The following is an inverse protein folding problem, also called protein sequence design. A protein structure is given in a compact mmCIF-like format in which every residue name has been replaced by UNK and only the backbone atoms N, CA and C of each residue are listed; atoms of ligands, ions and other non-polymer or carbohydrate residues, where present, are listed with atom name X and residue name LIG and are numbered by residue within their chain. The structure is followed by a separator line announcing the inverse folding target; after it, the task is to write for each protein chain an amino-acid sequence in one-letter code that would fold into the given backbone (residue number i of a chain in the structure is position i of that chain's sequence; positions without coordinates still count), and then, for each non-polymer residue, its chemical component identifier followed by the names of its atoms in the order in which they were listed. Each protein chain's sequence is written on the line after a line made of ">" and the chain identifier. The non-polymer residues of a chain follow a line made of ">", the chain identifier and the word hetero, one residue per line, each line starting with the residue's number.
data_IF_506279092544
#
_entry.id   IF_506279092544
#
_cell.length_a   1.000
_cell.length_b   1.000
_cell.length_c   1.000
_cell.angle_alpha   90.00
_cell.angle_beta   90.00
_cell.angle_gamma   90.00
#
_symmetry.space_group_name_H-M   'P 1'
#
loop_
_entity.id
_entity.type
_entity.pdbx_description
1 polymer ?
#
# COMPACT_ATOMS: atom_id res chain seq x y z
N UNK A 1 18.76 6.83 61.09
CA UNK A 1 19.54 6.45 60.31
C UNK A 1 18.57 5.28 59.09
N UNK A 2 17.45 5.28 59.65
CA UNK A 2 16.83 4.14 58.49
C UNK A 2 15.53 4.82 57.27
N UNK A 3 15.27 5.79 57.68
CA UNK A 3 14.31 6.00 57.06
C UNK A 3 14.72 7.12 55.02
N UNK A 4 15.89 7.07 55.63
CA UNK A 4 16.30 8.10 54.12
C UNK A 4 17.39 6.77 53.44
N UNK A 5 17.13 5.71 54.17
CA UNK A 5 17.58 4.15 53.01
C UNK A 5 16.13 3.48 52.53
N UNK A 6 15.07 3.71 52.95
CA UNK A 6 13.69 3.11 52.27
C UNK A 6 13.06 4.12 51.09
N UNK A 7 13.70 5.81 51.39
CA UNK A 7 12.97 6.56 50.11
C UNK A 7 14.71 6.85 49.06
N UNK A 8 15.42 5.85 48.93
CA UNK A 8 16.53 5.46 48.31
C UNK A 8 15.95 4.63 47.56
N UNK A 9 15.93 3.38 48.64
CA UNK A 9 15.18 2.36 47.31
C UNK A 9 13.82 2.73 47.00
N UNK A 10 12.53 3.15 47.25
CA UNK A 10 11.83 3.64 46.15
C UNK A 10 12.00 3.70 45.35
N UNK A 11 12.67 5.22 45.34
CA UNK A 11 12.95 6.17 44.22
C UNK A 11 13.78 5.13 42.81
N UNK A 12 14.95 4.62 43.35
CA UNK A 12 15.51 3.61 42.52
C UNK A 12 14.51 2.43 41.73
N UNK A 13 13.69 2.02 42.75
CA UNK A 13 12.27 1.33 41.86
C UNK A 13 11.24 1.85 40.95
N UNK A 14 10.79 3.19 41.31
CA UNK A 14 10.35 4.16 40.76
C UNK A 14 10.99 4.44 39.50
N UNK A 15 12.35 4.93 39.42
CA UNK A 15 13.11 4.92 37.97
C UNK A 15 13.25 3.76 36.98
N UNK A 16 13.15 2.65 37.76
CA UNK A 16 13.61 1.16 36.48
C UNK A 16 11.89 1.33 36.17
N UNK A 17 11.17 1.15 37.13
CA UNK A 17 9.75 1.24 36.14
C UNK A 17 9.26 2.41 35.03
N UNK A 18 9.74 3.71 35.43
CA UNK A 18 9.74 4.49 34.44
C UNK A 18 10.92 4.64 33.38
N UNK A 19 11.64 3.59 33.15
CA UNK A 19 12.36 3.15 32.08
C UNK A 19 11.35 2.04 31.30
N UNK A 20 11.13 1.44 32.18
CA UNK A 20 10.42 0.26 31.45
C UNK A 20 9.35 0.56 30.35
N UNK A 21 8.50 1.39 30.98
CA UNK A 21 7.46 2.14 30.45
C UNK A 21 7.51 3.03 29.21
N UNK A 22 8.98 3.36 28.67
CA UNK A 22 9.44 4.32 27.75
C UNK A 22 9.65 3.02 26.36
N UNK A 23 10.32 1.67 26.97
CA UNK A 23 10.47 0.76 25.95
C UNK A 23 9.31 -0.02 24.73
N UNK A 24 8.15 0.47 25.60
CA UNK A 24 6.98 -0.36 24.79
C UNK A 24 6.16 0.74 23.84
N UNK A 25 6.63 1.56 23.21
CA UNK A 25 6.15 1.87 21.72
C UNK A 25 6.99 2.58 20.88
N UNK A 26 7.73 1.88 20.46
CA UNK A 26 7.75 2.02 19.13
C UNK A 26 6.70 1.54 18.35
N UNK A 27 5.65 2.17 18.35
CA UNK A 27 4.95 2.04 16.30
C UNK A 27 5.78 2.04 15.26
N UNK A 28 6.52 0.88 15.23
CA UNK A 28 7.09 0.89 13.73
C UNK A 28 6.22 1.03 12.64
N UNK A 29 6.11 1.94 12.29
CA UNK A 29 5.43 2.43 11.11
C UNK A 29 6.28 1.48 9.73
N UNK A 30 5.70 0.44 9.36
CA UNK A 30 5.88 -0.52 8.49
C UNK A 30 5.95 0.15 7.67
N UNK A 31 7.05 -0.10 6.64
CA UNK A 31 7.72 1.02 5.42
C UNK A 31 6.65 0.11 4.62
N UNK A 32 5.67 0.95 3.52
CA UNK A 32 4.94 0.78 2.30
C UNK A 32 5.62 -0.45 1.34
N UNK A 33 5.18 -0.71 0.85
CA UNK A 33 5.84 -1.77 -0.29
C UNK A 33 5.49 -1.51 -1.68
N UNK A 34 5.87 -0.61 -2.19
CA UNK A 34 5.52 -0.09 -3.58
C UNK A 34 6.16 -0.81 -4.67
N UNK A 35 5.59 -0.94 -5.44
CA UNK A 35 5.59 -1.60 -6.78
C UNK A 35 5.88 -0.98 -8.19
N UNK A 36 7.17 -1.14 -8.99
CA UNK A 36 6.88 -0.43 -10.07
C UNK A 36 6.59 -1.45 -11.02
N UNK A 37 5.35 -1.17 -11.78
CA UNK A 37 5.05 -1.73 -13.46
C UNK A 37 5.72 -1.38 -14.85
N UNK A 38 5.40 -2.28 -15.59
CA UNK A 38 5.55 -1.79 -16.96
C UNK A 38 5.29 -2.48 -17.97
N UNK A 39 4.31 -2.36 -18.81
CA UNK A 39 3.86 -3.58 -19.41
C UNK A 39 2.56 -2.77 -20.69
N UNK A 40 2.39 -3.59 -21.74
CA UNK A 40 1.08 -3.65 -22.50
C UNK A 40 0.29 -3.85 -22.06
N UNK A 41 -1.02 -3.04 -22.29
CA UNK A 41 -2.51 -3.15 -22.13
C UNK A 41 -3.24 -3.12 -22.91
N UNK A 42 -4.90 -3.86 -23.48
CA UNK A 42 -5.59 -3.06 -24.40
C UNK A 42 -6.91 -3.09 -23.76
N UNK A 43 -7.93 -2.50 -24.35
CA UNK A 43 -9.19 -2.84 -23.37
C UNK A 43 -9.80 -4.50 -23.76
N UNK A 44 -9.17 -5.07 -24.39
CA UNK A 44 -9.84 -6.61 -24.36
C UNK A 44 -8.84 -7.64 -23.62
N UNK A 45 -7.04 -7.14 -23.43
CA UNK A 45 -6.36 -7.53 -22.73
C UNK A 45 -5.39 -6.77 -21.40
N UNK A 46 -5.92 -7.26 -20.49
CA UNK A 46 -5.07 -6.80 -18.92
C UNK A 46 -3.66 -7.49 -18.37
N UNK A 47 -3.20 -6.97 -17.60
CA UNK A 47 -2.06 -7.46 -17.00
C UNK A 47 -1.82 -7.20 -15.65
N UNK A 48 -1.21 -8.36 -14.53
CA UNK A 48 -0.89 -7.71 -13.76
C UNK A 48 0.25 -7.40 -13.06
N UNK A 49 0.27 -6.46 -12.44
CA UNK A 49 1.84 -5.63 -11.56
C UNK A 49 2.49 -6.59 -10.70
N UNK A 50 3.13 -6.48 -10.06
CA UNK A 50 3.78 -7.15 -9.09
C UNK A 50 3.26 -6.81 -7.61
N UNK A 51 3.20 -8.69 -7.41
CA UNK A 51 2.16 -8.10 -5.73
C UNK A 51 2.65 -7.31 -5.02
N UNK A 52 2.08 -6.19 -4.08
CA UNK A 52 2.07 -5.58 -2.92
C UNK A 52 1.74 -5.73 -1.70
N UNK A 53 2.32 -6.50 -0.83
CA UNK A 53 1.96 -6.74 0.83
C UNK A 53 1.18 -5.61 1.47
N UNK A 54 -0.19 -5.80 1.82
CA UNK A 54 -1.17 -5.10 2.67
C UNK A 54 -0.75 -4.95 4.10
N UNK A 55 -0.34 -3.96 4.76
CA UNK A 55 0.21 -3.54 6.01
C UNK A 55 -0.86 -3.37 7.31
N UNK A 56 -2.33 -2.80 6.71
CA UNK A 56 -3.40 -2.19 7.20
C UNK A 56 -4.61 -2.91 6.29
N UNK A 57 -5.06 -3.54 7.49
CA UNK A 57 -6.90 -3.91 6.89
C UNK A 57 -7.62 -2.71 6.03
N UNK A 58 -8.02 -3.18 5.53
CA UNK A 58 -9.24 -1.60 4.39
C UNK A 58 -8.69 -0.67 4.70
N UNK A 59 -7.38 -0.47 4.38
CA UNK A 59 -6.66 1.08 4.51
C UNK A 59 -7.25 0.91 2.51
N UNK A 60 -7.16 2.18 2.00
CA UNK A 60 -7.33 2.33 0.29
C UNK A 60 -6.24 1.49 0.23
N UNK A 61 -5.87 1.28 -1.51
CA UNK A 61 -4.74 1.28 -2.55
C UNK A 61 -4.79 2.14 -3.26
N UNK A 62 -3.05 2.45 -3.52
CA UNK A 62 -2.77 3.99 -4.33
C UNK A 62 -1.84 3.31 -5.61
N UNK A 63 -2.23 3.83 -6.79
CA UNK A 63 -1.91 3.54 -8.06
C UNK A 63 -1.27 4.80 -8.89
N UNK A 64 -0.26 4.66 -8.99
CA UNK A 64 0.53 6.14 -9.85
C UNK A 64 0.46 5.47 -11.12
N UNK A 65 0.33 6.45 -12.00
CA UNK A 65 0.60 6.19 -13.68
C UNK A 65 1.37 7.26 -14.34
N UNK A 66 2.95 6.68 -14.47
CA UNK A 66 3.37 7.56 -15.50
C UNK A 66 2.60 8.15 -16.35
N UNK A 67 2.95 9.37 -16.56
CA UNK A 67 2.66 10.14 -18.13
C UNK A 67 2.86 9.68 -19.12
N UNK A 68 2.48 9.52 -20.61
CA UNK A 68 2.96 9.33 -21.50
C UNK A 68 3.52 9.97 -22.56
N UNK A 69 4.82 9.87 -23.15
CA UNK A 69 5.27 10.47 -23.79
C UNK A 69 5.29 10.86 -25.38
N UNK A 70 4.67 10.04 -25.78
CA UNK A 70 4.14 9.94 -27.48
C UNK A 70 2.95 9.40 -28.05
N UNK A 71 2.17 10.00 -27.37
CA UNK A 71 0.32 9.32 -26.94
C UNK A 71 -0.46 10.04 -26.73
N UNK A 72 -1.76 10.38 -26.44
CA UNK A 72 -2.80 10.73 -25.83
C UNK A 72 -2.66 10.11 -24.90
N UNK A 73 -3.36 10.10 -23.24
CA UNK A 73 -3.94 10.01 -22.16
C UNK A 73 -4.99 8.57 -22.35
N UNK A 74 -4.63 8.12 -21.70
CA UNK A 74 -6.06 6.90 -21.21
C UNK A 74 -5.93 6.39 -19.96
N UNK A 75 -7.68 5.71 -19.82
CA UNK A 75 -8.22 5.45 -18.18
C UNK A 75 -7.50 4.06 -18.21
N UNK A 76 -6.55 3.61 -17.24
CA UNK A 76 -6.19 2.55 -16.60
C UNK A 76 -7.74 1.95 -15.67
N UNK A 77 -8.33 0.66 -16.23
CA UNK A 77 -9.20 -0.05 -15.22
C UNK A 77 -8.03 0.04 -14.20
N UNK A 78 -8.41 -0.53 -12.98
CA UNK A 78 -7.48 -1.30 -11.95
C UNK A 78 -8.38 -2.07 -11.11
N UNK A 79 -7.64 -3.45 -11.03
CA UNK A 79 -8.87 -4.46 -10.05
C UNK A 79 -7.69 -5.03 -9.20
N UNK A 80 -7.84 -4.64 -7.54
CA UNK A 80 -7.27 -5.51 -6.56
C UNK A 80 -7.93 -6.83 -6.60
N UNK A 81 -6.65 -8.19 -6.54
CA UNK A 81 -7.05 -9.44 -6.15
C UNK A 81 -6.24 -10.09 -4.93
N UNK A 82 -6.73 -10.66 -4.10
CA UNK A 82 -6.02 -11.95 -3.62
C UNK A 82 -5.74 -12.72 -4.33
N UNK A 83 -4.51 -13.71 -3.17
CA UNK A 83 -3.72 -14.68 -3.83
C UNK A 83 -4.82 -15.97 -4.87
N UNK A 84 -6.05 -15.57 -4.19
CA UNK A 84 -7.22 -16.96 -4.91
C UNK A 84 -7.68 -15.86 -6.00
N UNK A 85 -7.73 -15.03 -6.39
CA UNK A 85 -8.12 -14.32 -7.53
C UNK A 85 -9.37 -13.94 -7.34
N UNK A 86 -9.74 -13.63 -5.86
CA UNK A 86 -10.87 -12.77 -5.30
C UNK A 86 -11.00 -11.35 -5.37
N UNK A 87 -11.99 -10.68 -5.89
CA UNK A 87 -11.95 -9.45 -6.31
C UNK A 87 -12.21 -8.86 -4.54
N UNK A 88 -11.39 -7.52 -4.45
CA UNK A 88 -10.72 -7.01 -3.58
C UNK A 88 -11.11 -4.98 -3.61
N UNK A 89 -11.81 -4.46 -4.90
CA UNK A 89 -11.61 -3.37 -5.02
C UNK A 89 -10.92 -2.98 -6.21
N UNK A 90 -11.34 -1.53 -7.00
CA UNK A 90 -11.03 -1.20 -8.27
C UNK A 90 -11.37 0.74 -7.72
N UNK A 91 -10.29 1.15 -8.85
CA UNK A 91 -10.41 2.15 -9.42
C UNK A 91 -9.85 2.63 -10.58
N UNK A 92 -10.76 3.38 -11.15
CA UNK A 92 -9.77 4.23 -12.35
C UNK A 92 -8.84 5.23 -12.42
N UNK A 93 -7.58 4.92 -13.38
CA UNK A 93 -6.72 5.88 -13.11
C UNK A 93 -6.23 6.85 -14.10
N UNK A 94 -6.52 8.08 -14.66
CA UNK A 94 -5.82 8.42 -15.45
C UNK A 94 -4.47 8.45 -15.50
N UNK A 95 -3.74 8.50 -17.11
CA UNK A 95 -2.21 7.81 -17.26
C UNK A 95 -1.86 9.88 -16.72
N UNK A 96 -0.48 9.63 -15.58
CA UNK A 96 -0.30 11.09 -15.12
C UNK A 96 -0.41 11.59 -14.14
N UNK A 97 -1.83 10.85 -13.47
CA UNK A 97 -2.10 10.80 -12.00
C UNK A 97 -1.69 10.14 -10.83
N UNK A 98 -2.07 10.37 -9.70
CA UNK A 98 -1.97 9.08 -8.79
C UNK A 98 -3.64 8.87 -8.03
N UNK A 99 -4.16 7.74 -8.09
CA UNK A 99 -5.26 7.83 -7.44
C UNK A 99 -5.79 6.47 -6.38
N UNK A 100 -6.42 6.54 -5.85
CA UNK A 100 -7.22 5.83 -4.56
C UNK A 100 -7.78 4.50 -4.51
N UNK A 101 -8.19 3.77 -4.32
CA UNK A 101 -9.06 2.93 -4.57
C UNK A 101 -9.84 2.50 -3.00
N UNK A 102 -10.80 2.31 -3.11
CA UNK A 102 -11.65 1.43 -1.75
C UNK A 102 -11.42 0.22 -1.94
N UNK A 103 -10.67 -0.54 -1.11
CA UNK A 103 -10.64 -2.03 -0.77
C UNK A 103 -11.03 -2.70 0.61
N UNK A 104 -11.38 -4.13 0.17
CA UNK A 104 -11.67 -5.07 1.44
C UNK A 104 -10.45 -6.11 1.73
N UNK A 105 -8.98 -5.38 1.64
CA UNK A 105 -8.18 -6.34 1.33
C UNK A 105 -7.53 -6.21 3.23
N UNK A 106 -7.26 -7.58 3.59
CA UNK A 106 -6.36 -7.59 5.12
C UNK A 106 -5.29 -7.45 5.19
N UNK A 107 -4.27 -6.84 6.41
CA UNK A 107 -2.95 -6.94 6.76
C UNK A 107 -2.30 -7.99 6.71
N UNK A 108 -1.08 -8.19 6.49
CA UNK A 108 -0.81 -9.47 6.25
C UNK A 108 -0.25 -10.54 4.83
N UNK A 109 -1.41 -10.15 3.52
CA UNK A 109 -1.76 -10.75 2.76
C UNK A 109 -1.06 -10.10 1.89
N UNK A 110 -0.69 -10.64 0.45
CA UNK A 110 0.12 -9.88 -0.83
C UNK A 110 -1.13 -10.03 -1.39
N UNK A 111 -1.22 -8.87 -2.19
CA UNK A 111 -2.63 -8.73 -3.18
C UNK A 111 -1.59 -7.95 -4.75
N UNK A 112 -2.36 -8.61 -5.63
CA UNK A 112 -1.63 -8.16 -6.71
C UNK A 112 -2.98 -7.21 -7.60
N UNK A 113 -2.39 -6.06 -8.91
CA UNK A 113 -2.98 -5.68 -9.22
C UNK A 113 -3.38 -6.00 -10.52
N UNK A 114 -4.42 -6.09 -11.06
CA UNK A 114 -4.77 -6.00 -12.37
C UNK A 114 -5.02 -5.09 -12.82
N UNK A 115 -4.21 -4.11 -14.40
CA UNK A 115 -4.63 -3.24 -15.11
C UNK A 115 -4.99 -3.51 -16.71
N UNK A 116 -6.15 -2.98 -17.02
CA UNK A 116 -6.90 -3.21 -18.38
C UNK A 116 -7.18 -1.50 -18.66
N UNK A 117 -7.07 -1.28 -20.30
CA UNK A 117 -7.84 -0.14 -20.99
C UNK A 117 -9.07 0.11 -20.07
N UNK A 118 -9.62 1.01 -20.29
CA UNK A 118 -11.65 1.37 -19.87
C UNK A 118 -12.35 0.81 -21.28
N UNK A 119 -11.79 0.71 -22.51
CA UNK A 119 -12.33 1.05 -23.80
C UNK A 119 -11.90 -0.39 -24.65
N UNK A 120 -12.51 -0.56 -25.49
CA UNK A 120 -11.74 -1.99 -26.21
C UNK A 120 -11.89 -1.65 -27.84
N UNK A 121 -12.02 -0.11 -28.27
CA UNK A 121 -11.48 0.19 -29.06
C UNK A 121 -10.41 1.29 -29.31
N UNK A 122 -9.46 0.98 -27.93
CA UNK A 122 -8.60 1.81 -27.82
C UNK A 122 -7.61 1.51 -28.80
N UNK A 123 -7.15 0.25 -28.73
CA UNK A 123 -5.95 -0.63 -29.30
C UNK A 123 -5.59 -0.61 -27.61
N UNK A 124 -4.02 -1.67 -28.51
CA UNK A 124 -2.94 -1.80 -27.44
C UNK A 124 -1.94 -0.35 -26.99
N UNK A 125 -2.11 0.04 -25.71
CA UNK A 125 -0.89 0.74 -25.16
C UNK A 125 0.44 -0.18 -24.01
N UNK A 126 1.14 0.43 -24.69
CA UNK A 126 2.24 0.33 -23.16
C UNK A 126 1.90 1.32 -22.05
N UNK A 127 1.96 0.75 -20.78
CA UNK A 127 1.83 1.73 -19.65
C UNK A 127 3.06 1.43 -18.51
N UNK A 128 3.28 2.77 -17.65
CA UNK A 128 4.14 2.35 -16.44
C UNK A 128 3.58 3.24 -15.14
N UNK A 129 4.80 2.99 -14.41
CA UNK A 129 3.85 3.42 -12.77
C UNK A 129 4.30 2.60 -11.66
N UNK A 130 3.49 3.04 -10.80
CA UNK A 130 3.66 2.50 -9.87
C UNK A 130 2.59 2.11 -8.85
N UNK A 131 2.32 1.14 -7.85
CA UNK A 131 1.20 1.01 -6.97
C UNK A 131 1.65 0.35 -5.63
N UNK A 132 0.59 0.41 -4.75
CA UNK A 132 0.95 -0.02 -3.33
C UNK A 132 -0.61 -0.36 -3.20
N UNK A 133 -0.58 -1.83 -1.97
CA UNK A 133 -1.65 -2.19 -1.26
C UNK A 133 -2.04 -1.41 -0.49
N UNK A 134 -1.53 -0.74 0.27
CA UNK A 134 -2.17 0.43 0.69
C UNK A 134 -2.00 1.92 0.44
N UNK A 135 -2.62 3.11 0.40
CA UNK A 135 -2.19 4.50 0.46
C UNK A 135 -1.28 5.21 1.88
N UNK A 136 -0.60 6.17 1.49
CA UNK A 136 -0.14 6.25 3.19
C UNK A 136 -0.96 6.85 3.70
#
# INVERSE_FOLDING_TARGET
>A
MKYKSNIKKRMKVVGILLMLIISTVSLGTQAKQIKNYSFTISGTKGTYAPNSLKSVTNRPYAVNASMPSNRPRYVIKTTMYNSENAYRGNCDVYEGTRNTGANTGVAGHSYKLYCIRQYTWDGSAYTSGSWAADES
#
